data_IF_168772802488
#
_entry.id   IF_168772802488
#
_cell.length_a   1.000
_cell.length_b   1.000
_cell.length_c   1.000
_cell.angle_alpha   90.00
_cell.angle_beta   90.00
_cell.angle_gamma   90.00
#
_symmetry.space_group_name_H-M   'P 1'
#
loop_
_entity.id
_entity.type
_entity.pdbx_description
1 polymer ?
#
# COMPACT_ATOMS: atom_id res chain seq x y z
N UNK A 1 -22.51 16.04 21.60
CA UNK A 1 -23.28 15.21 20.98
C UNK A 1 -22.12 14.27 19.94
N UNK A 2 -22.19 12.79 19.88
CA UNK A 2 -21.02 12.12 19.82
C UNK A 2 -21.82 11.81 18.52
N UNK A 3 -20.70 11.61 17.15
CA UNK A 3 -21.01 11.04 15.96
C UNK A 3 -20.07 10.07 15.48
N UNK A 4 -20.57 8.54 15.73
CA UNK A 4 -19.95 7.38 14.89
C UNK A 4 -20.12 7.59 13.63
N UNK A 5 -19.70 7.57 12.61
CA UNK A 5 -19.80 6.80 10.83
C UNK A 5 -18.99 6.03 11.05
N UNK A 6 -19.18 5.13 10.65
CA UNK A 6 -18.99 3.79 9.69
C UNK A 6 -18.71 3.90 8.47
N UNK A 7 -17.56 4.10 7.86
CA UNK A 7 -18.02 4.17 6.24
C UNK A 7 -16.77 3.08 5.70
N UNK A 8 -17.98 2.09 4.35
CA UNK A 8 -17.00 1.78 3.89
C UNK A 8 -16.62 1.99 2.72
N UNK A 9 -15.28 2.43 2.97
CA UNK A 9 -14.07 2.91 1.68
C UNK A 9 -13.94 1.54 0.36
N UNK A 10 -14.67 1.50 -0.52
CA UNK A 10 -14.40 0.92 -1.59
C UNK A 10 -14.19 1.34 -2.42
N UNK A 11 -12.70 1.62 -3.47
CA UNK A 11 -12.27 2.05 -4.44
C UNK A 11 -11.78 0.83 -5.26
N UNK A 12 -12.84 -0.21 -6.22
CA UNK A 12 -12.29 -0.74 -7.32
C UNK A 12 -11.53 -0.18 -8.07
N UNK A 13 -10.52 -0.83 -8.42
CA UNK A 13 -9.22 -0.44 -9.73
C UNK A 13 -8.19 0.38 -9.03
N UNK A 14 -7.50 0.47 -8.55
CA UNK A 14 -5.93 0.67 -8.63
C UNK A 14 -5.58 -0.54 -9.90
N UNK A 15 -6.00 0.18 -11.30
CA UNK A 15 -5.63 -0.72 -12.46
C UNK A 15 -4.03 0.00 -12.57
N UNK A 16 -2.66 -0.96 -13.00
CA UNK A 16 -2.15 -0.53 -13.42
C UNK A 16 -0.93 0.65 -12.89
N UNK A 17 -0.18 1.08 -11.88
CA UNK A 17 0.73 1.21 -11.78
C UNK A 17 1.59 0.04 -10.99
N UNK A 18 1.63 -1.06 -10.95
CA UNK A 18 3.23 -1.80 -10.22
C UNK A 18 4.24 -0.81 -10.46
N UNK A 19 4.78 -0.17 -9.75
CA UNK A 19 5.73 0.67 -9.43
C UNK A 19 6.92 -0.21 -10.03
N UNK A 20 7.07 0.71 -10.72
CA UNK A 20 8.21 0.71 -12.12
C UNK A 20 9.98 -0.23 -11.57
N UNK A 21 9.78 -1.24 -10.85
CA UNK A 21 11.49 -1.76 -10.89
C UNK A 21 11.33 -2.64 -11.53
N UNK A 22 10.37 -2.80 -12.72
CA UNK A 22 10.46 -3.47 -14.06
C UNK A 22 11.84 -3.68 -14.84
N UNK A 23 12.54 -2.89 -14.64
CA UNK A 23 14.02 -2.46 -15.44
C UNK A 23 15.15 -2.55 -14.58
N UNK A 24 15.53 -3.94 -14.25
CA UNK A 24 16.75 -3.94 -15.13
C UNK A 24 17.07 -5.79 -14.92
N UNK A 25 16.16 -6.35 -14.33
CA UNK A 25 16.61 -7.61 -13.72
C UNK A 25 16.02 -8.84 -15.41
N UNK A 26 17.45 -8.78 -16.49
CA UNK A 26 17.04 -9.67 -17.39
C UNK A 26 18.43 -11.03 -17.56
N UNK A 27 17.97 -11.99 -16.81
CA UNK A 27 18.32 -13.02 -17.14
C UNK A 27 19.06 -13.42 -18.42
N UNK A 28 20.45 -13.86 -18.77
CA UNK A 28 20.41 -14.09 -20.22
C UNK A 28 21.01 -15.62 -20.42
N UNK A 29 20.17 -16.60 -20.87
CA UNK A 29 20.25 -17.71 -21.12
C UNK A 29 21.02 -18.50 -22.30
N UNK A 30 21.68 -19.25 -22.33
CA UNK A 30 22.52 -19.38 -23.65
C UNK A 30 21.92 -20.87 -24.28
N UNK A 31 21.53 -20.27 -25.07
CA UNK A 31 20.56 -21.48 -25.96
C UNK A 31 21.40 -22.53 -26.76
N UNK A 32 22.82 -22.31 -26.48
CA UNK A 32 23.31 -23.54 -27.79
C UNK A 32 24.09 -24.44 -26.30
N UNK A 33 24.19 -25.59 -25.89
CA UNK A 33 25.35 -26.46 -24.34
C UNK A 33 26.33 -27.06 -25.06
N UNK A 34 26.16 -27.17 -26.72
CA UNK A 34 27.69 -27.40 -27.18
C UNK A 34 28.16 -26.29 -27.04
N UNK A 35 28.45 -25.12 -26.31
CA UNK A 35 29.71 -24.22 -26.41
C UNK A 35 29.32 -23.86 -24.80
N UNK A 36 30.23 -24.67 -24.33
CA UNK A 36 30.30 -24.69 -22.70
C UNK A 36 31.33 -23.25 -22.37
N UNK A 37 30.77 -22.01 -21.86
CA UNK A 37 31.49 -20.62 -21.03
C UNK A 37 32.29 -21.52 -20.20
N UNK A 38 33.78 -21.59 -20.73
CA UNK A 38 34.81 -22.31 -20.14
C UNK A 38 34.98 -21.03 -19.01
N UNK A 39 34.65 -20.12 -19.11
CA UNK A 39 34.91 -18.91 -17.63
C UNK A 39 34.39 -18.00 -17.61
N UNK A 40 33.35 -17.85 -16.17
CA UNK A 40 32.47 -16.91 -15.73
C UNK A 40 32.47 -15.50 -16.14
N UNK A 41 33.52 -14.85 -16.63
CA UNK A 41 34.15 -14.00 -17.48
C UNK A 41 33.86 -14.08 -18.50
N UNK A 42 33.42 -14.67 -19.83
CA UNK A 42 33.75 -15.10 -21.31
C UNK A 42 32.05 -14.23 -21.58
N UNK A 43 32.24 -13.74 -22.73
CA UNK A 43 31.81 -12.52 -23.18
C UNK A 43 30.66 -13.49 -24.03
N UNK A 44 29.53 -13.60 -23.32
CA UNK A 44 28.38 -13.95 -24.21
C UNK A 44 27.72 -13.42 -25.36
N UNK A 45 27.92 -14.46 -26.69
CA UNK A 45 27.43 -13.87 -28.31
C UNK A 45 25.63 -13.82 -28.29
N UNK A 46 25.77 -12.51 -28.89
CA UNK A 46 24.05 -11.88 -28.85
C UNK A 46 23.33 -13.05 -29.52
N UNK A 47 24.07 -13.86 -30.55
CA UNK A 47 23.23 -14.85 -31.34
C UNK A 47 22.58 -16.38 -31.03
N UNK A 48 23.53 -16.67 -29.91
CA UNK A 48 23.09 -17.50 -28.90
C UNK A 48 23.10 -17.38 -27.16
N UNK A 49 22.29 -16.44 -27.09
CA UNK A 49 21.60 -16.27 -25.77
C UNK A 49 19.94 -15.27 -25.98
N UNK A 50 19.21 -15.85 -25.31
CA UNK A 50 17.97 -15.55 -24.82
C UNK A 50 18.11 -14.54 -23.71
N UNK A 51 17.13 -13.51 -24.12
CA UNK A 51 16.84 -12.27 -22.55
C UNK A 51 15.83 -12.16 -21.99
N UNK A 52 15.42 -12.83 -21.27
CA UNK A 52 14.05 -12.65 -21.14
C UNK A 52 14.26 -11.67 -19.46
N UNK A 53 13.00 -10.86 -19.08
CA UNK A 53 12.72 -9.50 -18.54
C UNK A 53 11.94 -10.73 -17.28
N UNK A 54 12.74 -10.60 -15.89
CA UNK A 54 11.44 -10.75 -14.81
C UNK A 54 11.53 -9.88 -13.46
N UNK A 55 9.96 -10.05 -13.37
CA UNK A 55 9.51 -9.22 -12.00
C UNK A 55 9.52 -9.70 -10.77
N UNK A 56 10.11 -8.96 -9.73
CA UNK A 56 10.19 -9.63 -8.12
C UNK A 56 8.90 -8.53 -7.58
N UNK A 57 7.79 -9.36 -7.44
CA UNK A 57 6.36 -8.66 -6.71
C UNK A 57 6.50 -9.06 -5.36
N UNK A 58 6.51 -8.24 -4.66
CA UNK A 58 5.82 -8.17 -3.06
C UNK A 58 4.91 -8.34 -3.01
N UNK A 59 3.96 -9.69 -2.31
CA UNK A 59 3.20 -10.51 -2.02
C UNK A 59 2.80 -10.35 -0.23
N UNK A 60 1.94 -9.54 -0.48
CA UNK A 60 1.57 -9.51 1.31
C UNK A 60 1.44 -11.24 1.67
N UNK A 61 1.90 -11.06 3.23
CA UNK A 61 2.14 -12.14 3.87
C UNK A 61 0.53 -12.51 4.38
N UNK A 62 0.01 -13.68 3.76
CA UNK A 62 -1.86 -14.57 3.86
C UNK A 62 -1.79 -14.21 5.39
N UNK A 63 -3.00 -12.89 5.81
CA UNK A 63 -3.52 -12.93 7.57
C UNK A 63 -3.43 -14.26 8.01
N UNK A 64 -3.28 -15.50 6.86
CA UNK A 64 -3.85 -17.22 7.61
C UNK A 64 -2.52 -17.98 8.57
N UNK A 65 -1.19 -17.29 8.00
CA UNK A 65 0.42 -17.40 8.37
C UNK A 65 0.17 -17.21 9.87
N UNK A 66 -0.65 -17.54 10.97
CA UNK A 66 -0.74 -17.06 12.18
C UNK A 66 0.82 -16.47 13.12
N UNK A 67 2.23 -17.02 12.42
CA UNK A 67 3.14 -16.96 12.83
C UNK A 67 3.78 -15.30 13.06
N UNK A 68 3.55 -14.64 11.36
CA UNK A 68 4.00 -12.89 11.54
C UNK A 68 2.29 -12.14 11.79
N UNK A 69 1.86 -12.08 12.96
CA UNK A 69 0.83 -11.53 12.87
C UNK A 69 1.23 -9.46 12.70
N UNK A 70 0.39 -9.57 11.60
CA UNK A 70 0.30 -7.93 11.42
C UNK A 70 0.23 -7.09 12.42
N UNK A 71 0.90 -6.23 12.52
CA UNK A 71 0.84 -5.11 13.72
C UNK A 71 -0.42 -4.64 14.34
N UNK A 72 -0.78 -4.56 15.18
CA UNK A 72 -2.02 -3.88 15.96
C UNK A 72 -3.02 -2.93 14.69
N UNK A 73 -4.04 -3.07 14.68
CA UNK A 73 -4.71 -1.94 13.65
C UNK A 73 -4.19 -0.72 13.47
N UNK A 74 -4.49 -0.38 12.71
CA UNK A 74 -3.75 1.57 12.70
C UNK A 74 -5.10 2.05 13.02
N UNK A 75 -4.51 3.09 13.74
CA UNK A 75 -5.46 3.98 14.66
C UNK A 75 -4.73 5.03 14.86
N UNK A 76 -5.49 6.50 14.43
CA UNK A 76 -5.08 7.73 14.60
C UNK A 76 -5.86 8.51 15.27
N UNK A 77 -5.64 9.88 16.39
CA UNK A 77 -6.31 10.51 16.66
C UNK A 77 -5.84 11.95 16.26
N UNK A 78 -6.63 12.84 16.43
CA UNK A 78 -6.33 14.27 16.17
C UNK A 78 -7.48 15.36 16.64
N UNK A 79 -6.94 15.84 17.79
CA UNK A 79 -7.79 17.22 18.57
C UNK A 79 -7.44 18.83 17.67
N UNK A 80 -8.86 19.50 17.17
CA UNK A 80 -8.29 20.66 16.39
C UNK A 80 -9.14 21.72 17.57
N UNK A 81 -8.66 22.59 18.19
CA UNK A 81 -8.87 23.98 18.91
C UNK A 81 -9.68 25.06 17.62
N UNK A 82 -10.08 25.68 17.91
CA UNK A 82 -10.71 26.57 17.24
C UNK A 82 -10.40 28.71 17.94
N UNK A 83 -9.58 29.44 17.46
CA UNK A 83 -8.95 30.36 17.95
C UNK A 83 -10.21 31.57 18.59
N UNK A 84 -11.58 31.25 18.02
CA UNK A 84 -12.54 32.03 18.33
C UNK A 84 -14.02 31.76 19.11
N UNK A 85 -13.68 30.13 19.48
CA UNK A 85 -14.86 29.47 20.50
C UNK A 85 -14.25 28.47 20.77
N UNK A 86 -14.96 28.64 22.32
CA UNK A 86 -14.42 27.60 23.81
C UNK A 86 -14.90 26.67 23.02
N UNK A 87 -14.15 25.42 22.56
CA UNK A 87 -14.40 24.09 22.50
C UNK A 87 -13.49 23.66 21.29
N UNK A 88 -13.63 22.37 21.02
CA UNK A 88 -12.62 21.32 20.05
C UNK A 88 -13.19 20.47 19.48
N UNK A 89 -12.79 20.22 18.32
CA UNK A 89 -13.28 18.56 17.47
C UNK A 89 -12.28 17.96 17.33
N UNK A 90 -12.63 16.63 18.43
CA UNK A 90 -11.81 15.42 18.03
C UNK A 90 -12.70 14.40 17.16
N UNK A 91 -10.87 14.23 16.06
CA UNK A 91 -11.06 13.17 15.30
C UNK A 91 -10.47 12.10 15.37
N UNK A 92 -11.26 10.77 15.49
CA UNK A 92 -10.78 9.16 15.72
C UNK A 92 -10.53 8.77 14.21
N UNK A 93 -9.96 7.97 13.91
CA UNK A 93 -10.37 7.73 12.97
C UNK A 93 -9.21 5.17 13.16
N UNK A 94 -9.76 4.85 12.55
CA UNK A 94 -8.90 3.58 12.63
C UNK A 94 -9.79 2.45 11.48
N UNK A 95 -8.54 1.42 11.03
CA UNK A 95 -8.81 0.33 10.54
C UNK A 95 -9.08 -0.65 10.77
N UNK A 96 -9.41 -1.89 10.36
CA UNK A 96 -9.45 -3.27 11.08
C UNK A 96 -7.84 -4.11 11.20
N UNK A 97 -7.17 -3.87 10.06
CA UNK A 97 -6.16 -4.66 9.48
C UNK A 97 -5.20 -3.69 9.30
N UNK A 98 -3.65 -3.74 9.72
CA UNK A 98 -2.75 -3.52 9.07
C UNK A 98 -1.86 -3.25 7.55
N UNK A 99 -2.41 -4.71 7.51
CA UNK A 99 -2.38 -5.21 5.59
C UNK A 99 -3.72 -5.27 4.89
N UNK A 100 -4.08 -4.99 3.86
CA UNK A 100 -4.77 -5.45 2.61
C UNK A 100 -4.64 -5.66 1.83
N UNK A 101 -5.45 -7.09 1.27
CA UNK A 101 -4.98 -7.58 -0.02
C UNK A 101 -5.91 -6.98 -1.42
N UNK A 102 -5.03 -6.87 -2.66
CA UNK A 102 -5.73 -6.27 -3.53
C UNK A 102 -6.98 -6.47 -3.83
N UNK A 103 -7.94 -5.54 -4.37
CA UNK A 103 -9.38 -6.08 -4.32
C UNK A 103 -9.86 -5.87 -2.92
N UNK A 104 -9.37 -5.77 -1.83
CA UNK A 104 -10.12 -6.23 -0.39
C UNK A 104 -10.74 -4.63 -0.28
N UNK A 105 -11.75 -4.85 0.26
CA UNK A 105 -12.46 -3.30 0.77
C UNK A 105 -11.55 -3.14 1.83
N UNK A 106 -11.99 -1.37 2.18
CA UNK A 106 -10.59 -0.98 3.60
C UNK A 106 -12.43 -0.43 4.33
N UNK A 107 -12.28 -1.10 5.47
CA UNK A 107 -12.98 -0.86 6.79
C UNK A 107 -12.79 0.45 7.44
N UNK A 108 -13.06 1.77 7.39
CA UNK A 108 -12.84 2.98 8.23
C UNK A 108 -13.94 3.35 9.00
N UNK A 109 -13.53 3.42 9.92
CA UNK A 109 -14.06 3.71 11.34
C UNK A 109 -13.50 5.22 11.70
N UNK A 110 -14.91 6.27 12.09
CA UNK A 110 -14.61 7.27 11.80
C UNK A 110 -14.98 8.15 12.94
N UNK A 111 -14.96 8.15 14.04
CA UNK A 111 -15.72 9.16 15.03
C UNK A 111 -15.10 10.58 15.29
N UNK A 112 -16.27 11.33 15.68
CA UNK A 112 -16.47 12.95 15.47
C UNK A 112 -16.74 13.10 16.75
N UNK A 113 -16.14 13.50 17.70
CA UNK A 113 -16.66 14.33 19.00
C UNK A 113 -16.40 15.82 19.32
N UNK A 114 -17.17 16.40 18.55
CA UNK A 114 -17.92 18.20 18.59
C UNK A 114 -18.26 18.70 19.74
N UNK A 115 -17.31 18.70 20.53
CA UNK A 115 -17.49 19.60 21.23
C UNK A 115 -16.98 21.69 21.28
N UNK A 116 -17.33 21.77 20.01
CA UNK A 116 -17.33 22.94 19.53
C UNK A 116 -18.35 23.73 19.03
N UNK A 117 -18.89 25.33 18.74
CA UNK A 117 -19.50 25.65 18.12
C UNK A 117 -19.66 25.84 16.96
N UNK A 118 -18.78 24.80 16.11
CA UNK A 118 -18.86 25.05 14.63
C UNK A 118 -19.26 24.03 14.22
N UNK A 119 -19.79 24.24 13.21
CA UNK A 119 -20.63 23.07 12.34
C UNK A 119 -19.90 21.87 11.57
N UNK A 120 -19.88 20.76 11.48
CA UNK A 120 -19.26 19.43 10.44
C UNK A 120 -20.12 19.22 9.54
N UNK A 121 -19.65 20.36 8.05
CA UNK A 121 -20.85 19.86 7.24
C UNK A 121 -20.09 18.53 5.95
N UNK A 122 -18.88 18.37 5.79
CA UNK A 122 -18.84 16.96 5.34
C UNK A 122 -17.49 16.33 5.54
N UNK A 123 -17.66 15.45 5.97
CA UNK A 123 -16.44 14.15 5.98
C UNK A 123 -15.93 13.28 4.43
N UNK A 124 -15.15 13.57 4.30
CA UNK A 124 -14.00 13.25 2.85
C UNK A 124 -12.79 12.06 3.20
N UNK A 125 -13.05 10.87 2.93
CA UNK A 125 -12.38 9.84 3.30
C UNK A 125 -11.19 9.56 2.04
N UNK A 126 -10.16 9.73 2.04
CA UNK A 126 -9.53 9.42 0.34
C UNK A 126 -8.27 8.76 1.10
N UNK A 127 -7.41 7.95 0.12
CA UNK A 127 -6.10 7.62 -0.14
C UNK A 127 -5.12 7.91 -0.57
N UNK A 128 -3.79 8.23 0.03
CA UNK A 128 -3.00 9.00 -0.22
C UNK A 128 -1.35 7.49 -0.29
N UNK A 129 -0.90 7.80 -1.73
CA UNK A 129 0.15 7.10 -1.98
C UNK A 129 1.15 7.92 -1.86
N UNK A 130 2.38 7.61 -1.08
CA UNK A 130 3.78 8.15 -0.81
C UNK A 130 5.12 7.59 -1.90
N UNK A 131 5.66 8.19 -2.79
CA UNK A 131 6.95 7.66 -3.54
C UNK A 131 7.73 8.27 -2.85
N UNK A 132 8.98 7.91 -1.70
CA UNK A 132 10.02 8.28 -1.71
C UNK A 132 10.87 8.56 -2.78
N UNK A 133 11.41 9.02 -3.07
CA UNK A 133 12.64 9.24 -4.67
C UNK A 133 14.38 9.46 -4.05
#
# INVERSE_FOLDING_TARGET
>A
MATVQRTVYSRQLFEHHSLQRDYDNIISLIVDPTVPAERADEKLHRRSTVRMGIRVVQRAVPAEDEEEQPGPPPHASVDKPFLLSDGRVELEASLEKAVYSHGEPLLVNVAVHNNSSKTVRRIKVGSSASVNM
#
